data_IF_550415500588
#
_entry.id   IF_550415500588
#
_cell.length_a   1.000
_cell.length_b   1.000
_cell.length_c   1.000
_cell.angle_alpha   90.00
_cell.angle_beta   90.00
_cell.angle_gamma   90.00
#
_symmetry.space_group_name_H-M   'P 1'
#
loop_
_entity.id
_entity.type
_entity.pdbx_description
1 polymer ?
#
# COMPACT_ATOMS: atom_id res chain seq x y z
N UNK A 1 -6.24 -15.73 -0.64
CA UNK A 1 -6.56 -14.36 -0.98
C UNK A 1 -7.14 -14.07 0.45
N UNK A 2 -7.11 -12.82 0.68
CA UNK A 2 -7.49 -12.37 2.00
C UNK A 2 -8.35 -11.61 2.10
N UNK A 3 -9.85 -11.95 2.77
CA UNK A 3 -10.44 -10.76 3.01
C UNK A 3 -10.23 -9.37 2.65
N UNK A 4 -11.01 -8.63 2.47
CA UNK A 4 -10.14 -7.03 2.30
C UNK A 4 -11.61 -6.34 2.36
N UNK A 5 -11.32 -5.20 3.15
CA UNK A 5 -12.46 -4.27 3.50
C UNK A 5 -12.20 -2.95 3.19
N UNK A 6 -12.37 -2.36 2.05
CA UNK A 6 -11.83 -0.90 1.93
C UNK A 6 -13.21 0.72 2.68
N UNK A 7 -12.53 1.59 3.07
CA UNK A 7 -13.70 2.77 3.58
C UNK A 7 -12.67 3.69 2.49
N UNK A 8 -13.40 4.75 1.89
CA UNK A 8 -13.16 5.56 1.28
C UNK A 8 -14.55 6.91 1.53
N UNK A 9 -13.98 7.80 1.31
CA UNK A 9 -14.85 9.11 2.05
C UNK A 9 -16.12 9.85 0.51
N UNK A 10 -15.08 9.26 -0.43
CA UNK A 10 -15.67 9.85 -1.67
C UNK A 10 -15.65 11.68 -1.95
N UNK A 11 -14.30 11.60 -1.88
CA UNK A 11 -14.52 13.04 -1.77
C UNK A 11 -14.63 13.78 -3.66
N UNK A 12 -13.70 12.67 -4.41
CA UNK A 12 -13.92 12.64 -5.72
C UNK A 12 -15.28 12.93 -6.76
N UNK A 13 -16.41 11.82 -5.85
CA UNK A 13 -17.50 12.25 -6.33
C UNK A 13 -17.29 10.92 -7.32
N UNK A 14 -16.71 10.23 -7.52
CA UNK A 14 -16.56 8.96 -8.71
C UNK A 14 -18.19 8.27 -8.43
N UNK A 15 -18.68 8.10 -9.39
CA UNK A 15 -20.38 7.06 -9.71
C UNK A 15 -19.86 6.19 -8.80
N UNK A 16 -18.84 5.57 -9.03
CA UNK A 16 -18.85 4.04 -8.19
C UNK A 16 -18.84 4.10 -6.56
N UNK A 17 -18.77 5.32 -6.27
CA UNK A 17 -19.20 5.58 -4.63
C UNK A 17 -17.77 5.71 -3.94
N UNK A 18 -16.35 5.65 -4.06
CA UNK A 18 -15.55 5.31 -3.41
C UNK A 18 -14.12 6.04 -4.14
N UNK A 19 -13.16 6.83 -3.50
CA UNK A 19 -11.61 7.28 -3.88
C UNK A 19 -11.02 6.28 -4.13
N UNK A 20 -10.85 5.47 -2.98
CA UNK A 20 -9.74 4.31 -2.70
C UNK A 20 -10.59 3.29 -2.91
N UNK A 21 -10.12 2.09 -3.60
CA UNK A 21 -10.40 0.39 -3.30
C UNK A 21 -9.17 -0.17 -3.97
N UNK A 22 -9.32 -1.27 -2.68
CA UNK A 22 -8.00 -2.01 -2.72
C UNK A 22 -8.32 -3.82 -2.70
N UNK A 23 -7.41 -4.73 -3.01
CA UNK A 23 -7.38 -6.00 -2.98
C UNK A 23 -5.96 -6.28 -2.26
N UNK A 24 -6.12 -7.02 -1.29
CA UNK A 24 -4.63 -7.30 -0.77
C UNK A 24 -4.72 -9.38 -0.79
N UNK A 25 -3.81 -9.60 -1.45
CA UNK A 25 -2.97 -11.24 -1.30
C UNK A 25 -1.85 -11.54 -0.45
N UNK A 26 -1.68 -12.54 0.19
CA UNK A 26 -0.67 -13.02 0.45
C UNK A 26 0.05 -14.55 0.36
N UNK A 27 1.16 -14.45 0.47
CA UNK A 27 1.87 -15.81 0.23
C UNK A 27 1.46 -16.93 1.10
N UNK A 28 1.41 -18.53 0.57
CA UNK A 28 1.59 -19.13 1.77
C UNK A 28 1.71 -18.90 3.20
N UNK A 29 3.17 -18.44 3.61
CA UNK A 29 3.56 -18.63 4.73
C UNK A 29 3.32 -16.86 4.93
N UNK A 30 2.74 -15.84 4.58
CA UNK A 30 2.04 -14.73 4.96
C UNK A 30 3.17 -14.00 5.48
N UNK A 31 4.27 -14.46 4.72
CA UNK A 31 5.68 -13.27 4.55
C UNK A 31 5.99 -12.23 3.68
N UNK A 32 5.12 -12.25 2.92
CA UNK A 32 4.67 -11.24 1.65
C UNK A 32 3.34 -11.13 1.37
N UNK A 33 3.10 -9.80 1.08
CA UNK A 33 2.00 -8.87 0.75
C UNK A 33 1.93 -8.55 -0.29
N UNK A 34 0.92 -9.03 -1.09
CA UNK A 34 0.96 -7.81 -2.25
C UNK A 34 -0.11 -7.01 -2.12
N UNK A 35 -0.59 -5.85 -2.24
CA UNK A 35 -1.38 -5.19 -2.12
C UNK A 35 -1.77 -4.06 -3.48
N UNK A 36 -3.21 -4.16 -3.90
CA UNK A 36 -3.33 -3.54 -5.12
C UNK A 36 -4.44 -2.84 -4.74
N UNK A 37 -4.11 -1.18 -4.83
CA UNK A 37 -5.15 0.05 -4.79
C UNK A 37 -5.28 1.03 -5.72
N UNK A 38 -6.32 1.01 -6.36
CA UNK A 38 -6.83 2.16 -7.08
C UNK A 38 -7.10 3.20 -5.99
N UNK A 39 -6.64 4.59 -6.51
CA UNK A 39 -6.83 6.02 -6.03
C UNK A 39 -7.68 6.73 -7.50
N UNK A 40 -8.72 7.28 -6.96
CA UNK A 40 -9.82 8.17 -7.94
C UNK A 40 -9.83 9.13 -7.69
N UNK A 41 -9.19 9.89 -6.44
CA UNK A 41 -8.71 11.43 -5.89
C UNK A 41 -7.86 11.86 -6.92
N UNK A 42 -7.67 13.24 -7.68
CA UNK A 42 -7.55 14.13 -7.93
C UNK A 42 -5.93 14.64 -7.25
N UNK A 43 -5.83 14.18 -5.87
CA UNK A 43 -4.37 14.30 -5.10
C UNK A 43 -4.06 13.38 -4.64
N UNK A 44 -3.04 13.45 -3.96
CA UNK A 44 -1.83 12.52 -2.59
C UNK A 44 -3.33 11.58 -1.74
N UNK A 45 -3.14 10.70 -1.33
CA UNK A 45 -4.21 10.38 -0.73
C UNK A 45 -3.17 9.53 0.50
N UNK A 46 -3.44 9.48 1.49
CA UNK A 46 -2.73 8.55 2.89
C UNK A 46 -3.85 7.62 3.14
N UNK A 47 -3.72 6.32 3.08
CA UNK A 47 -4.08 5.56 3.38
C UNK A 47 -3.46 4.56 4.30
N UNK A 48 -4.84 3.90 5.32
CA UNK A 48 -4.16 3.80 6.51
C UNK A 48 -4.82 2.45 6.22
N UNK A 49 -3.70 1.16 6.19
CA UNK A 49 -3.32 -0.45 6.12
C UNK A 49 -3.75 -0.80 7.13
N UNK A 50 -4.74 -2.04 7.65
CA UNK A 50 -4.74 -2.78 9.01
C UNK A 50 -4.97 -4.20 8.42
N UNK A 51 -3.23 -4.84 9.03
CA UNK A 51 -3.52 -6.18 9.05
C UNK A 51 -2.82 -6.86 10.33
N UNK A 52 -3.95 -7.24 11.27
CA UNK A 52 -3.44 -7.29 12.41
C UNK A 52 -2.46 -8.58 13.02
N UNK A 53 -2.31 -9.54 11.90
CA UNK A 53 -1.38 -10.68 11.94
C UNK A 53 -0.17 -10.12 11.74
N UNK A 54 0.51 -9.17 11.62
CA UNK A 54 1.55 -7.92 11.17
C UNK A 54 2.38 -7.37 12.14
N UNK A 55 1.12 -7.35 13.26
CA UNK A 55 1.63 -6.46 14.41
C UNK A 55 3.19 -6.24 14.56
N UNK A 56 3.68 -5.25 14.82
CA UNK A 56 5.22 -4.96 15.83
C UNK A 56 6.28 -5.17 14.44
N UNK A 57 5.84 -5.78 13.06
CA UNK A 57 6.42 -6.05 12.16
C UNK A 57 7.00 -5.07 11.57
N UNK A 58 8.41 -5.32 11.41
CA UNK A 58 9.12 -4.33 10.29
C UNK A 58 9.06 -5.05 9.33
N UNK A 59 8.95 -4.38 7.55
CA UNK A 59 8.63 -4.61 6.42
C UNK A 59 9.70 -3.83 5.39
N UNK A 60 10.15 -4.34 4.34
CA UNK A 60 10.36 -3.83 3.19
C UNK A 60 9.58 -3.92 2.14
N UNK A 61 9.17 -2.44 1.13
CA UNK A 61 8.21 -2.23 0.77
C UNK A 61 8.74 -1.71 -0.39
N UNK A 62 8.09 -2.03 -1.45
CA UNK A 62 8.28 -2.03 -2.96
C UNK A 62 6.88 -1.21 -3.53
N UNK A 63 6.80 0.02 -3.91
CA UNK A 63 5.80 0.65 -4.75
C UNK A 63 5.58 0.82 -5.84
N UNK A 64 5.11 0.16 -6.70
CA UNK A 64 4.80 0.30 -8.24
C UNK A 64 3.79 1.22 -9.05
N UNK A 65 3.98 2.11 -9.84
CA UNK A 65 2.57 2.93 -9.83
C UNK A 65 2.34 3.38 -11.31
N UNK A 66 1.31 3.73 -11.98
CA UNK A 66 0.62 4.48 -12.87
C UNK A 66 0.07 5.36 -12.03
N UNK A 67 0.15 6.84 -12.55
CA UNK A 67 -0.83 8.17 -11.89
C UNK A 67 -0.72 9.11 -12.86
N UNK A 68 -1.75 9.78 -12.53
CA UNK A 68 -2.04 11.30 -12.87
C UNK A 68 -1.08 12.28 -12.18
N UNK A 69 -1.55 13.57 -13.39
CA UNK A 69 -0.82 15.07 -12.16
C UNK A 69 -1.86 15.55 -11.45
N UNK A 70 -1.50 15.57 -10.35
CA UNK A 70 -1.79 16.64 -8.83
C UNK A 70 -2.75 17.96 -9.58
N UNK A 71 -3.92 17.57 -8.85
CA UNK A 71 -4.90 18.45 -9.68
C UNK A 71 -6.00 18.38 -10.94
N UNK A 72 -5.33 17.52 -11.82
CA UNK A 72 -5.60 17.01 -12.82
C UNK A 72 -7.01 15.67 -12.96
N UNK A 73 -7.84 16.35 -13.95
CA UNK A 73 -8.67 15.48 -14.20
C UNK A 73 -7.98 13.75 -14.47
N UNK A 74 -8.53 12.42 -13.95
CA UNK A 74 -8.34 11.27 -14.40
C UNK A 74 -8.41 11.43 -15.93
N UNK A 75 -9.93 11.91 -16.48
CA UNK A 75 -10.48 11.58 -17.17
C UNK A 75 -10.06 12.47 -18.43
N UNK A 76 -9.25 13.51 -17.86
CA UNK A 76 -8.83 14.47 -19.53
C UNK A 76 -7.93 13.71 -20.18
N UNK A 77 -7.92 13.34 -21.63
CA UNK A 77 -7.52 12.21 -22.63
C UNK A 77 -5.74 12.79 -22.95
N UNK A 78 -5.52 14.24 -22.35
CA UNK A 78 -4.32 15.41 -22.48
C UNK A 78 -3.34 14.70 -21.38
N UNK A 79 -3.51 13.87 -20.38
CA UNK A 79 -2.56 13.70 -19.47
C UNK A 79 -1.73 12.60 -19.92
N UNK A 80 -0.02 12.75 -19.67
CA UNK A 80 0.87 11.64 -19.99
C UNK A 80 0.89 11.63 -18.45
N UNK A 81 0.56 10.24 -18.40
CA UNK A 81 0.55 9.41 -17.26
C UNK A 81 1.76 9.29 -16.48
N UNK A 82 2.10 9.58 -15.20
CA UNK A 82 3.67 8.97 -14.59
C UNK A 82 3.75 7.48 -13.89
N UNK A 83 5.07 7.08 -14.53
CA UNK A 83 5.06 5.50 -13.84
C UNK A 83 5.74 5.35 -13.34
N UNK A 84 5.89 4.69 -12.21
CA UNK A 84 6.90 3.72 -11.47
C UNK A 84 6.97 2.55 -11.81
N UNK A 85 8.34 1.91 -12.02
CA UNK A 85 8.33 0.51 -12.73
C UNK A 85 9.49 -0.29 -12.09
N UNK A 86 10.54 0.62 -11.36
CA UNK A 86 11.63 0.04 -10.69
C UNK A 86 11.61 0.77 -9.42
N UNK A 87 10.90 0.48 -8.31
CA UNK A 87 10.67 1.09 -7.16
C UNK A 87 11.76 0.92 -6.14
N UNK A 88 12.61 1.91 -5.60
CA UNK A 88 13.81 1.57 -4.73
C UNK A 88 12.53 1.21 -3.49
N UNK A 89 13.19 0.20 -2.92
CA UNK A 89 13.24 -0.67 -1.26
C UNK A 89 13.03 0.23 -0.62
N UNK A 90 11.64 1.15 0.48
CA UNK A 90 11.71 1.72 1.48
C UNK A 90 11.59 0.48 2.27
N UNK A 91 11.95 0.81 3.72
CA UNK A 91 11.51 -0.09 4.94
C UNK A 91 10.20 1.09 5.85
N UNK A 92 9.38 0.07 6.44
CA UNK A 92 8.14 0.01 7.27
C UNK A 92 7.70 -0.24 8.69
N UNK A 93 7.07 -0.26 9.22
CA UNK A 93 6.79 -0.64 10.21
C UNK A 93 5.45 -1.03 10.62
N UNK A 94 4.73 -1.95 10.60
CA UNK A 94 3.32 -2.18 11.48
C UNK A 94 3.29 -2.05 12.72
N UNK A 95 2.60 -0.61 13.53
CA UNK A 95 1.92 -0.49 14.33
C UNK A 95 1.67 -1.31 15.43
N UNK A 96 1.53 -1.65 17.07
CA UNK A 96 1.17 -2.71 17.82
C UNK A 96 -0.47 -2.60 17.62
N UNK A 97 -1.15 -1.93 16.50
CA UNK A 97 -2.50 -2.19 16.49
C UNK A 97 -2.78 -2.65 14.94
N UNK A 98 -1.31 -2.85 14.29
CA UNK A 98 -1.16 -3.71 13.29
C UNK A 98 -1.51 -2.49 12.08
N UNK A 99 -1.02 -1.62 12.19
CA UNK A 99 -1.14 -0.80 10.72
C UNK A 99 0.02 0.07 10.51
N UNK A 100 0.00 0.41 9.10
CA UNK A 100 0.55 1.08 8.61
C UNK A 100 0.03 2.22 7.79
N UNK A 101 0.84 3.67 7.61
CA UNK A 101 0.27 4.24 6.57
C UNK A 101 1.15 3.94 5.01
N UNK A 102 0.11 4.40 3.75
CA UNK A 102 0.70 4.46 2.76
C UNK A 102 0.54 5.75 1.62
N UNK A 103 1.14 6.09 1.02
CA UNK A 103 1.01 7.01 0.24
C UNK A 103 0.72 6.66 -1.11
N UNK A 104 -0.57 7.07 -1.82
CA UNK A 104 -1.15 6.58 -3.11
C UNK A 104 -0.96 7.81 -4.18
N UNK A 105 -0.21 8.30 -5.26
CA UNK A 105 -0.24 9.47 -6.33
C UNK A 105 -1.96 9.85 -6.18
N UNK A 106 -1.66 10.74 -6.95
CA UNK A 106 -3.09 11.56 -7.88
C UNK A 106 -3.39 9.93 -8.46
N UNK A 107 -4.88 10.17 -8.81
CA UNK A 107 -5.22 9.45 -10.22
C UNK A 107 -4.56 8.19 -10.46
N UNK A 108 -4.43 7.35 -9.51
CA UNK A 108 -3.73 6.17 -9.80
C UNK A 108 -3.95 4.53 -9.56
N UNK A 109 -3.03 3.84 -9.46
CA UNK A 109 -3.09 2.42 -9.70
C UNK A 109 -1.28 2.19 -9.45
N UNK A 110 -2.06 1.22 -8.13
CA UNK A 110 -1.06 1.37 -7.31
C UNK A 110 -0.53 -0.10 -6.97
N UNK A 111 0.58 -0.63 -7.08
CA UNK A 111 0.90 -2.32 -6.18
C UNK A 111 1.86 -1.92 -5.56
N UNK A 112 1.51 -2.18 -4.28
CA UNK A 112 2.92 -2.64 -3.06
C UNK A 112 3.03 -3.79 -2.96
N UNK A 113 4.31 -4.45 -2.81
CA UNK A 113 4.75 -5.56 -2.27
C UNK A 113 5.84 -5.15 -0.57
N UNK A 114 5.07 -6.04 -0.10
CA UNK A 114 5.78 -5.81 1.59
C UNK A 114 6.01 -7.46 1.59
N UNK A 115 7.25 -7.36 2.06
CA UNK A 115 8.05 -8.62 2.95
C UNK A 115 8.51 -8.38 4.37
N UNK A 116 8.27 -9.14 5.30
CA UNK A 116 8.94 -9.08 6.58
C UNK A 116 10.07 -9.48 6.54
N UNK A 117 10.65 -8.53 7.52
CA UNK A 117 12.20 -8.43 7.84
C UNK A 117 12.48 -9.39 8.46
N UNK A 118 12.75 -10.73 8.55
CA UNK A 118 13.51 -11.52 10.06
C UNK A 118 14.05 -10.28 10.80
N UNK A 119 13.38 -10.04 12.01
CA UNK A 119 14.38 -9.68 13.19
C UNK A 119 15.37 -10.70 13.16
N UNK A 120 16.55 -10.59 12.98
CA UNK A 120 18.05 -11.47 13.44
C UNK A 120 17.24 -11.57 14.82
N UNK A 121 16.73 -12.28 15.42
CA UNK A 121 16.41 -13.16 16.91
C UNK A 121 17.98 -13.01 17.42
N UNK A 122 17.77 -11.86 18.31
CA UNK A 122 19.55 -12.05 19.22
C UNK A 122 19.73 -13.37 19.53
N UNK A 123 20.63 -14.04 19.14
CA UNK A 123 21.54 -15.40 19.27
C UNK A 123 21.71 -14.85 20.52
N UNK A 124 21.20 -15.01 21.75
CA UNK A 124 21.46 -14.97 23.51
C UNK A 124 22.93 -16.10 23.61
N UNK A 125 23.82 -15.91 23.72
CA UNK A 125 24.70 -16.79 24.40
C UNK A 125 24.01 -17.99 25.42
N UNK A 126 24.36 -19.00 24.33
CA UNK A 126 23.96 -20.49 25.69
C UNK A 126 25.02 -20.12 26.57
N UNK A 127 24.42 -20.27 27.92
CA UNK A 127 25.32 -20.35 28.87
C UNK A 127 25.18 -22.14 29.36
N UNK A 128 26.62 -22.34 28.91
CA UNK A 128 26.73 -23.69 29.74
C UNK A 128 27.36 -23.60 31.01
#
# INVERSE_FOLDING_TARGET
>A
MLETKTRSPNLSKYAGGYDVRAVAFADERRQTLGLWVVNRASKETMVELTLASWKNQPVEMRHYYLSGEAGVDPDDLRVTPETELDPRISSGEFSSAGSIHIELPPASVSSFLMTRVESDAVMGPSHE
#
